data_IF_360016916111
#
_entry.id   IF_360016916111
#
_cell.length_a   1.000
_cell.length_b   1.000
_cell.length_c   1.000
_cell.angle_alpha   90.00
_cell.angle_beta   90.00
_cell.angle_gamma   90.00
#
_symmetry.space_group_name_H-M   'P 1'
#
loop_
_entity.id
_entity.type
_entity.pdbx_description
1 polymer ?
#
# COMPACT_ATOMS: atom_id res chain seq x y z
N UNK A 1 9.04 -14.83 -10.78
CA UNK A 1 7.68 -14.09 -10.67
C UNK A 1 8.05 -13.05 -8.99
N UNK A 2 9.06 -13.31 -8.19
CA UNK A 2 9.06 -12.01 -7.50
C UNK A 2 10.22 -11.31 -7.66
N UNK A 3 11.24 -11.79 -8.32
CA UNK A 3 12.84 -11.18 -8.65
C UNK A 3 12.05 -10.27 -10.04
N UNK A 4 11.23 -10.63 -10.38
CA UNK A 4 10.55 -9.76 -11.85
C UNK A 4 9.96 -8.38 -11.51
N UNK A 5 8.97 -8.48 -10.33
CA UNK A 5 8.46 -7.49 -9.42
C UNK A 5 9.17 -6.75 -8.80
N UNK A 6 9.92 -6.81 -8.21
CA UNK A 6 11.11 -6.23 -7.69
C UNK A 6 12.57 -5.83 -8.57
N UNK A 7 12.51 -6.19 -9.50
CA UNK A 7 13.53 -5.17 -11.05
C UNK A 7 12.56 -4.26 -11.34
N UNK A 8 11.01 -4.54 -11.72
CA UNK A 8 10.67 -3.29 -12.16
C UNK A 8 9.75 -1.96 -11.00
N UNK A 9 9.62 -2.96 -9.94
CA UNK A 9 9.23 -1.60 -8.87
C UNK A 9 10.57 -0.84 -8.56
N UNK A 10 12.06 -1.24 -8.39
CA UNK A 10 13.16 -0.74 -8.54
C UNK A 10 14.05 0.25 -9.58
N UNK A 11 13.41 0.20 -10.99
CA UNK A 11 13.13 0.71 -11.99
C UNK A 11 12.61 2.06 -12.42
N UNK A 12 11.30 1.34 -11.39
CA UNK A 12 10.15 2.60 -11.57
C UNK A 12 10.15 3.45 -10.14
N UNK A 13 11.11 4.08 -9.61
CA UNK A 13 10.91 4.73 -8.55
C UNK A 13 9.87 6.13 -8.88
N UNK A 14 9.31 6.74 -7.78
CA UNK A 14 8.52 7.90 -7.31
C UNK A 14 9.56 8.90 -7.50
N UNK A 15 8.78 10.37 -7.82
CA UNK A 15 9.68 10.95 -8.26
C UNK A 15 10.52 11.52 -6.61
N UNK A 16 9.66 11.42 -5.73
CA UNK A 16 10.20 11.13 -4.12
C UNK A 16 11.36 10.66 -3.57
N UNK A 17 11.18 9.44 -4.10
CA UNK A 17 11.88 8.55 -4.33
C UNK A 17 13.68 8.69 -4.75
N UNK A 18 12.80 9.20 -6.30
CA UNK A 18 14.46 9.42 -6.82
C UNK A 18 15.03 11.09 -6.48
N UNK A 19 14.42 12.03 -5.79
CA UNK A 19 14.77 13.36 -4.85
C UNK A 19 15.77 12.85 -3.67
N UNK A 20 15.20 11.87 -3.14
CA UNK A 20 15.59 11.41 -2.07
C UNK A 20 16.86 10.66 -2.00
N UNK A 21 16.87 9.91 -3.54
CA UNK A 21 18.25 9.65 -3.90
C UNK A 21 18.21 8.20 -2.95
N UNK A 22 17.32 6.75 -3.44
CA UNK A 22 17.57 5.65 -3.04
C UNK A 22 18.88 5.42 -3.36
N UNK A 23 19.68 4.95 -2.14
CA UNK A 23 20.62 4.02 -1.72
C UNK A 23 20.81 2.79 -2.74
N UNK A 24 19.90 2.20 -2.67
CA UNK A 24 19.44 0.68 -3.21
C UNK A 24 18.14 0.88 -3.56
N UNK A 25 17.69 1.03 -4.86
CA UNK A 25 16.46 0.54 -5.13
C UNK A 25 15.73 -0.63 -5.38
N UNK A 26 16.98 -1.79 -4.96
CA UNK A 26 16.63 -3.41 -5.13
C UNK A 26 16.45 -4.03 -3.50
N UNK A 27 16.71 -3.50 -3.41
CA UNK A 27 16.42 -3.82 -1.50
C UNK A 27 15.64 -3.01 -1.11
N UNK A 28 15.54 -1.70 -1.45
CA UNK A 28 14.24 -0.65 -0.96
C UNK A 28 12.69 -1.54 -1.51
N UNK A 29 12.89 -2.15 -3.13
CA UNK A 29 11.89 -2.52 -3.38
C UNK A 29 11.29 -3.92 -2.80
N UNK A 30 12.55 -4.77 -2.60
CA UNK A 30 12.35 -5.95 -1.65
C UNK A 30 11.51 -5.91 -0.56
N UNK A 31 12.29 -4.98 0.42
CA UNK A 31 11.47 -4.71 1.62
C UNK A 31 10.22 -4.24 1.71
N UNK A 32 9.76 -3.10 0.61
CA UNK A 32 8.25 -2.77 0.08
C UNK A 32 7.18 -3.83 -0.05
N UNK A 33 7.98 -4.58 -1.19
CA UNK A 33 7.11 -5.46 -1.52
C UNK A 33 6.65 -6.96 -0.81
N UNK A 34 7.81 -7.32 0.30
CA UNK A 34 7.89 -8.01 1.24
C UNK A 34 6.16 -7.55 2.65
N UNK A 35 6.72 -6.46 2.86
CA UNK A 35 5.53 -5.88 3.91
C UNK A 35 4.15 -5.63 3.16
N UNK A 36 3.87 -5.62 1.89
CA UNK A 36 3.05 -5.44 0.93
C UNK A 36 2.58 -6.80 0.75
N UNK A 37 2.68 -7.65 0.62
CA UNK A 37 2.47 -9.23 0.44
C UNK A 37 2.34 -9.81 2.07
N UNK A 38 2.92 -9.21 3.07
CA UNK A 38 2.25 -9.87 4.67
C UNK A 38 1.23 -8.79 4.99
N UNK A 39 0.82 -7.99 4.22
CA UNK A 39 -0.56 -6.75 4.58
C UNK A 39 -1.90 -7.47 3.81
N UNK A 40 -1.38 -7.80 2.56
CA UNK A 40 -2.09 -8.23 1.93
C UNK A 40 -3.14 -9.95 1.92
N UNK A 41 -1.56 -10.36 2.89
CA UNK A 41 -2.42 -11.81 3.58
C UNK A 41 -2.71 -11.96 4.47
N UNK A 42 -2.51 -10.73 5.49
CA UNK A 42 -3.14 -10.34 6.86
C UNK A 42 -3.18 -8.23 6.95
N UNK A 43 -4.65 -8.32 6.83
CA UNK A 43 -5.00 -7.29 7.07
C UNK A 43 -4.67 -6.76 8.05
N UNK A 44 -4.19 -7.54 9.73
CA UNK A 44 -4.02 -6.60 10.54
C UNK A 44 -2.10 -6.15 10.84
N UNK A 45 -1.43 -7.11 9.51
CA UNK A 45 0.17 -7.17 9.48
C UNK A 45 0.79 -5.74 9.98
N UNK A 46 0.08 -4.88 9.42
CA UNK A 46 0.16 -3.23 10.00
C UNK A 46 0.29 -2.73 11.16
N UNK A 47 0.89 -2.64 12.18
CA UNK A 47 0.43 -2.35 13.53
C UNK A 47 0.23 -1.30 14.16
N UNK A 48 0.51 -0.09 13.42
CA UNK A 48 0.09 1.10 13.04
C UNK A 48 -1.26 1.43 13.00
N UNK A 49 -1.34 0.34 11.90
CA UNK A 49 -3.04 1.09 11.06
C UNK A 49 -4.05 0.53 11.12
N UNK A 50 -5.15 1.47 11.54
CA UNK A 50 -6.44 1.25 12.48
C UNK A 50 -7.12 0.63 11.19
N UNK A 51 -7.79 -0.69 11.43
CA UNK A 51 -8.51 -1.07 9.90
C UNK A 51 -10.34 -0.71 10.62
N UNK A 52 -10.70 0.11 9.80
CA UNK A 52 -12.77 0.29 10.33
C UNK A 52 -13.40 -0.96 10.06
N UNK A 53 -14.40 -1.43 10.83
CA UNK A 53 -14.94 -2.81 10.25
C UNK A 53 -16.34 -1.72 10.75
N UNK A 54 -17.06 -1.10 9.47
CA UNK A 54 -18.00 -1.26 9.14
C UNK A 54 -18.70 -1.94 8.51
N UNK A 55 -20.19 -2.37 8.97
CA UNK A 55 -21.31 -3.44 8.21
C UNK A 55 -22.05 -2.40 7.71
N UNK A 56 -22.90 -3.17 6.74
CA UNK A 56 -23.76 -2.37 5.97
C UNK A 56 -24.87 -1.57 6.94
N UNK A 57 -25.73 -2.21 7.95
CA UNK A 57 -26.11 -1.52 8.35
C UNK A 57 -25.76 0.02 9.19
N UNK A 58 -24.16 -0.15 9.35
CA UNK A 58 -23.55 1.03 9.55
C UNK A 58 -23.94 2.74 8.40
N UNK A 59 -24.18 2.26 7.33
CA UNK A 59 -24.17 3.33 6.68
C UNK A 59 -25.34 4.42 6.38
N UNK A 60 -24.75 5.46 6.39
CA UNK A 60 -25.81 6.83 6.64
C UNK A 60 -26.77 6.73 5.08
N UNK A 61 -28.06 6.59 5.87
CA UNK A 61 -29.16 7.32 4.74
C UNK A 61 -28.94 7.95 3.60
N UNK A 62 -29.07 8.23 2.52
CA UNK A 62 -29.05 8.93 1.77
C UNK A 62 -30.03 9.97 1.64
N UNK A 63 -28.90 11.14 1.74
CA UNK A 63 -29.86 12.87 2.17
C UNK A 63 -30.56 13.10 0.15
N UNK A 64 -31.87 13.07 0.67
CA UNK A 64 -32.10 13.39 -0.81
C UNK A 64 -31.51 14.94 -1.08
N UNK A 65 -30.69 15.12 -1.65
CA UNK A 65 -29.88 16.19 -2.60
C UNK A 65 -31.14 16.86 -3.15
N UNK A 66 -31.93 17.94 -2.25
CA UNK A 66 -32.61 19.08 -3.32
C UNK A 66 -31.88 19.24 -3.96
N UNK A 67 -32.06 19.89 -5.38
CA UNK A 67 -32.08 20.19 -6.42
C UNK A 67 -32.27 21.81 -6.54
#
# INVERSE_FOLDING_TARGET
MSDDRTEQRAAELLPEERAAGSADPRAQAEAILAESDEREADPGAAPDSFLERRRSDQTAEPTETTR
#
